data_IF_097663383003
#
_entry.id   IF_097663383003
#
_cell.length_a   1.000
_cell.length_b   1.000
_cell.length_c   1.000
_cell.angle_alpha   90.00
_cell.angle_beta   90.00
_cell.angle_gamma   90.00
#
_symmetry.space_group_name_H-M   'P 1'
#
loop_
_entity.id
_entity.type
_entity.pdbx_description
1 polymer ?
#
# COMPACT_ATOMS: atom_id res chain seq x y z
N UNK A 1 17.91 21.38 -5.15
CA UNK A 1 16.52 21.38 -4.45
C UNK A 1 16.20 20.01 -3.97
N UNK A 2 16.13 19.63 -3.04
CA UNK A 2 15.99 18.10 -2.39
C UNK A 2 14.51 17.91 -2.91
N UNK A 3 14.10 16.35 -3.06
CA UNK A 3 13.28 16.18 -2.74
C UNK A 3 13.19 15.05 -1.44
N UNK A 4 11.71 15.33 -0.96
CA UNK A 4 11.75 14.38 0.60
C UNK A 4 11.19 13.04 0.63
N UNK A 5 11.79 12.55 -0.38
CA UNK A 5 11.25 10.95 -0.10
C UNK A 5 10.83 10.64 0.86
N UNK A 6 11.29 10.44 2.12
CA UNK A 6 10.33 10.30 3.29
C UNK A 6 9.43 10.70 3.57
N UNK A 7 9.08 11.77 3.34
CA UNK A 7 7.96 12.33 3.63
C UNK A 7 6.56 11.75 2.70
N UNK A 8 6.79 11.75 1.05
CA UNK A 8 5.97 11.31 0.34
C UNK A 8 5.95 9.64 0.61
N UNK A 9 7.06 8.84 0.46
CA UNK A 9 6.94 7.30 1.04
C UNK A 9 6.02 7.33 2.68
N UNK A 10 6.25 7.99 3.61
CA UNK A 10 5.71 8.20 4.56
C UNK A 10 3.54 8.62 3.98
N UNK A 11 3.47 9.41 3.51
CA UNK A 11 1.75 9.08 3.34
C UNK A 11 1.43 8.30 2.52
N UNK A 12 2.42 7.52 1.48
CA UNK A 12 1.86 6.51 0.44
C UNK A 12 1.42 4.94 1.67
N UNK A 13 2.33 5.15 2.78
CA UNK A 13 2.46 4.14 3.91
C UNK A 13 1.48 3.99 4.00
N UNK A 14 1.34 5.48 4.57
CA UNK A 14 -0.28 5.59 5.75
C UNK A 14 -1.68 5.70 4.83
N UNK A 15 -1.87 5.76 4.25
CA UNK A 15 -2.93 5.60 3.12
C UNK A 15 -3.12 4.78 2.94
N UNK A 16 -1.95 3.34 2.42
CA UNK A 16 -2.11 2.09 1.81
C UNK A 16 -2.73 1.45 3.25
N UNK A 17 -1.81 1.41 4.56
CA UNK A 17 -2.40 1.14 5.50
C UNK A 17 -3.92 0.89 5.63
N UNK A 18 -4.26 2.25 5.91
CA UNK A 18 -5.75 2.46 6.09
C UNK A 18 -6.55 1.97 4.95
N UNK A 19 -6.52 1.84 3.65
CA UNK A 19 -7.17 1.21 2.61
C UNK A 19 -7.12 -0.18 2.91
N UNK A 20 -5.96 -0.92 3.22
CA UNK A 20 -6.31 -2.25 3.35
C UNK A 20 -7.08 -2.74 4.42
N UNK A 21 -6.53 -1.85 6.26
CA UNK A 21 -7.42 -2.14 7.10
C UNK A 21 -8.78 -2.58 6.57
N UNK A 22 -9.19 -1.27 5.67
CA UNK A 22 -10.64 -1.12 5.19
C UNK A 22 -10.18 -2.02 4.60
N UNK A 23 -10.61 -2.34 3.85
CA UNK A 23 -10.88 -3.45 2.73
C UNK A 23 -11.22 -4.72 3.27
N UNK A 24 -9.74 -5.59 4.14
CA UNK A 24 -9.91 -6.45 4.62
C UNK A 24 -11.18 -7.08 5.73
N UNK A 25 -11.20 -5.50 6.50
CA UNK A 25 -12.62 -5.76 7.02
C UNK A 25 -14.16 -5.53 6.01
N UNK A 26 -13.97 -5.28 4.95
CA UNK A 26 -14.99 -4.98 3.99
C UNK A 26 -15.96 -5.92 3.69
N UNK A 27 -15.82 -6.98 3.66
CA UNK A 27 -16.48 -8.88 3.31
C UNK A 27 -16.39 -9.63 4.54
N UNK A 28 -15.49 -8.81 6.12
CA UNK A 28 -15.48 -10.23 6.90
C UNK A 28 -15.39 -9.24 8.53
N UNK A 29 -16.48 -9.59 9.25
CA UNK A 29 -15.95 -8.87 10.31
C UNK A 29 -15.11 -9.16 11.32
N UNK A 30 -14.22 -10.21 11.33
CA UNK A 30 -13.06 -10.57 11.91
C UNK A 30 -11.99 -10.97 11.18
N UNK A 31 -11.40 -10.53 10.33
CA UNK A 31 -10.37 -11.32 9.31
C UNK A 31 -9.60 -11.43 9.89
N UNK A 32 -8.96 -12.81 9.23
CA UNK A 32 -7.72 -13.21 10.07
C UNK A 32 -6.53 -12.37 9.62
N UNK A 33 -5.34 -12.42 11.01
CA UNK A 33 -4.34 -11.70 10.50
C UNK A 33 -3.82 -11.62 9.52
N UNK A 34 -3.20 -12.83 8.75
CA UNK A 34 -2.74 -12.94 7.10
C UNK A 34 -3.79 -12.05 6.45
N UNK A 35 -4.74 -12.30 6.59
CA UNK A 35 -5.89 -11.45 5.55
C UNK A 35 -5.85 -9.65 5.70
N UNK A 36 -5.72 -9.36 7.01
CA UNK A 36 -5.29 -8.11 7.12
C UNK A 36 -3.66 -7.61 6.43
N UNK A 37 -3.17 -8.41 6.58
CA UNK A 37 -1.60 -8.13 6.24
C UNK A 37 -1.43 -8.35 5.06
N UNK A 38 -1.78 -8.79 3.84
CA UNK A 38 -2.46 -9.40 2.82
C UNK A 38 -2.64 -7.80 1.70
N UNK A 39 -3.79 -7.44 2.68
CA UNK A 39 -4.66 -6.46 2.00
C UNK A 39 -3.67 -5.09 2.40
N UNK A 40 -2.99 -4.79 3.40
CA UNK A 40 -2.46 -4.00 3.97
C UNK A 40 -1.43 -3.79 2.77
N UNK A 41 -0.43 -5.16 2.58
CA UNK A 41 0.70 -4.65 1.59
C UNK A 41 -0.03 -4.83 0.14
N UNK A 42 -0.69 -4.71 -0.30
CA UNK A 42 -1.32 -4.60 -1.61
C UNK A 42 -1.72 -3.71 -1.70
N UNK A 43 -2.01 -2.95 -0.69
CA UNK A 43 -3.14 -1.70 -0.60
C UNK A 43 -1.66 -0.69 -0.68
N UNK A 44 -0.32 -0.93 0.07
CA UNK A 44 0.68 -0.07 0.15
C UNK A 44 1.37 -0.11 -1.41
N UNK A 45 1.71 -0.79 -2.12
CA UNK A 45 1.64 -1.24 -3.24
C UNK A 45 1.18 -0.66 -4.58
N UNK A 46 -0.07 -0.35 -4.18
CA UNK A 46 -1.38 0.45 -5.12
C UNK A 46 -0.26 1.60 -4.99
N UNK A 47 -0.36 2.18 -3.57
CA UNK A 47 -0.19 3.72 -3.58
C UNK A 47 1.04 3.98 -3.89
N UNK A 48 2.26 3.61 -4.15
CA UNK A 48 3.22 3.23 -4.46
C UNK A 48 3.30 3.55 -5.75
N UNK A 49 2.32 2.67 -6.79
CA UNK A 49 2.81 2.43 -7.72
C UNK A 49 1.87 4.00 -8.51
N UNK A 50 1.07 4.81 -7.90
CA UNK A 50 0.27 6.15 -7.90
C UNK A 50 1.61 6.71 -8.06
N UNK A 51 2.82 6.62 -7.28
CA UNK A 51 3.91 7.61 -7.11
C UNK A 51 5.16 7.72 -8.11
N UNK A 52 5.61 6.52 -8.10
CA UNK A 52 6.40 5.88 -9.13
C UNK A 52 6.24 4.72 -9.95
N UNK A 53 6.84 5.13 -10.70
CA UNK A 53 7.06 4.12 -11.91
C UNK A 53 7.88 2.80 -11.68
N UNK A 54 7.11 1.32 -11.64
CA UNK A 54 7.86 0.38 -11.21
C UNK A 54 7.97 -0.31 -12.47
N UNK A 55 7.36 -0.38 -14.15
CA UNK A 55 7.21 -1.33 -14.96
C UNK A 55 8.37 -1.60 -15.63
N UNK A 56 9.58 -0.91 -15.33
CA UNK A 56 10.83 -1.35 -16.08
C UNK A 56 11.45 -2.82 -15.44
N UNK A 57 10.54 -2.71 -13.57
CA UNK A 57 11.50 -3.91 -12.85
C UNK A 57 10.37 -5.06 -13.30
N UNK A 58 9.47 -5.38 -13.90
CA UNK A 58 8.29 -6.23 -13.77
C UNK A 58 8.74 -7.05 -15.22
N UNK A 59 9.30 -5.94 -16.40
CA UNK A 59 9.65 -6.55 -17.30
C UNK A 59 11.02 -7.37 -17.91
N UNK A 60 10.75 -8.32 -18.12
CA UNK A 60 11.73 -9.78 -18.43
C UNK A 60 12.47 -9.31 -19.81
#
# INVERSE_FOLDING_TARGET
MKVKMRVVLEDAIEKGIRAGYRRAHKHTENPCEDSIHVAIEDAIWLELDNIFCFEDEYKE
#
